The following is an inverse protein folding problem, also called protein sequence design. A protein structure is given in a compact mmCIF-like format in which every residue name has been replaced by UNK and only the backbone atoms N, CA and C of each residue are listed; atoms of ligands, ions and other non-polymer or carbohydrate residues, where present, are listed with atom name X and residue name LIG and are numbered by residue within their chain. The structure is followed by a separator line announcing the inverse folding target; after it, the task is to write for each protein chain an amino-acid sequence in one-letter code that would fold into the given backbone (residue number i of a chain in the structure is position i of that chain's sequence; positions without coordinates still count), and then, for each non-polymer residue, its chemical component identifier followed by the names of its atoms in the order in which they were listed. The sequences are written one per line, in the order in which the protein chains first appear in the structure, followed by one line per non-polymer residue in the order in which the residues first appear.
data_IF_391527139430
#
_entry.id   IF_391527139430
#
_cell.length_a   1.000
_cell.length_b   1.000
_cell.length_c   1.000
_cell.angle_alpha   90.00
_cell.angle_beta   90.00
_cell.angle_gamma   90.00
#
_symmetry.space_group_name_H-M   'P 1'
#
loop_
_entity.id
_entity.type
_entity.pdbx_description
1 polymer ?
#
# COMPACT_ATOMS: atom_id res chain seq x y z
N UNK A 1 8.93 3.51 -17.57
CA UNK A 1 9.86 1.85 -16.89
C UNK A 1 10.09 1.37 -18.19
N UNK A 2 10.88 0.83 -18.66
CA UNK A 2 11.14 -0.53 -19.70
C UNK A 2 10.48 -1.07 -18.93
N UNK A 3 9.74 -2.05 -19.47
CA UNK A 3 8.61 -3.65 -19.65
C UNK A 3 9.92 -4.83 -19.43
N UNK A 4 11.49 -4.31 -19.51
CA UNK A 4 12.26 -5.25 -19.54
C UNK A 4 13.19 -4.79 -18.28
N UNK A 5 13.13 -4.22 -17.53
CA UNK A 5 14.32 -3.91 -16.27
C UNK A 5 13.77 -4.33 -14.70
N UNK A 6 14.18 -5.27 -14.43
CA UNK A 6 13.99 -5.92 -13.46
C UNK A 6 13.59 -5.41 -12.16
N UNK A 7 12.14 -5.79 -11.56
CA UNK A 7 11.98 -4.90 -10.69
C UNK A 7 11.92 -5.97 -9.08
N UNK A 8 12.58 -5.06 -8.20
CA UNK A 8 12.52 -5.96 -6.95
C UNK A 8 11.12 -5.11 -6.18
N UNK A 9 10.89 -6.27 -5.68
CA UNK A 9 9.96 -6.31 -4.25
C UNK A 9 10.67 -7.11 -2.91
N UNK A 10 10.07 -6.10 -1.77
CA UNK A 10 10.84 -6.58 -0.63
C UNK A 10 9.32 -6.53 0.39
N UNK A 11 9.37 -7.72 0.73
CA UNK A 11 8.14 -7.79 2.20
C UNK A 11 8.50 -7.49 3.82
N UNK A 12 8.36 -6.45 3.96
CA UNK A 12 8.68 -6.50 5.73
C UNK A 12 7.86 -7.52 6.66
N UNK A 13 8.45 -8.28 6.87
CA UNK A 13 8.04 -9.52 8.04
C UNK A 13 8.34 -9.54 9.30
N UNK A 14 7.44 -9.85 10.56
CA UNK A 14 7.79 -9.97 11.72
C UNK A 14 9.12 -11.00 12.08
N UNK A 15 8.79 -12.03 11.20
CA UNK A 15 9.77 -13.07 11.40
C UNK A 15 10.84 -13.50 10.71
N UNK A 16 10.67 -13.13 9.26
CA UNK A 16 11.20 -13.07 8.20
C UNK A 16 10.86 -11.78 6.92
N UNK A 17 11.96 -11.25 6.47
CA UNK A 17 12.00 -10.61 4.98
C UNK A 17 11.82 -11.55 3.54
N UNK A 18 11.00 -11.18 3.29
CA UNK A 18 11.01 -11.83 1.62
C UNK A 18 11.54 -10.72 0.61
N UNK A 19 12.27 -11.08 -0.11
CA UNK A 19 12.91 -10.50 -1.25
C UNK A 19 12.49 -11.05 -2.93
N UNK A 20 12.13 -10.32 -3.71
CA UNK A 20 11.45 -11.12 -5.23
C UNK A 20 12.28 -10.09 -6.08
N UNK A 21 12.81 -10.61 -7.18
CA UNK A 21 13.08 -10.27 -8.48
C UNK A 21 12.40 -10.88 -9.08
N UNK A 22 11.70 -10.03 -10.29
CA UNK A 22 10.92 -10.01 -11.63
C UNK A 22 10.89 -9.65 -12.40
N UNK A 23 10.93 -9.86 -13.66
CA UNK A 23 10.89 -8.73 -14.63
C UNK A 23 9.89 -9.49 -15.77
N UNK A 24 9.39 -8.29 -16.05
CA UNK A 24 7.91 -8.66 -16.89
C UNK A 24 8.42 -8.27 -18.56
N UNK A 25 7.74 -9.69 -19.14
CA UNK A 25 8.33 -9.63 -20.71
C UNK A 25 7.34 -8.99 -21.45
N UNK A 26 7.44 -8.69 -23.04
CA UNK A 26 7.19 -8.13 -24.00
C UNK A 26 5.62 -8.82 -24.12
N UNK A 27 5.13 -9.66 -23.90
CA UNK A 27 4.25 -10.56 -23.61
C UNK A 27 3.02 -10.28 -22.30
N UNK A 28 3.20 -9.14 -21.81
CA UNK A 28 3.08 -9.17 -19.91
C UNK A 28 3.11 -10.45 -19.02
N UNK A 29 3.67 -11.22 -19.28
CA UNK A 29 4.38 -12.39 -18.16
C UNK A 29 5.23 -12.06 -17.58
N UNK A 30 5.39 -12.36 -16.01
CA UNK A 30 5.85 -12.48 -15.31
C UNK A 30 6.61 -13.52 -15.24
N UNK A 31 8.27 -13.18 -15.31
CA UNK A 31 9.41 -14.09 -14.72
C UNK A 31 10.06 -14.23 -13.59
N UNK A 32 9.84 -14.44 -12.63
CA UNK A 32 10.83 -14.60 -11.39
C UNK A 32 11.99 -15.25 -11.63
N UNK A 33 13.04 -14.31 -11.17
CA UNK A 33 14.72 -14.18 -11.82
C UNK A 33 15.28 -14.70 -10.41
N UNK A 34 14.55 -14.20 -9.00
CA UNK A 34 14.70 -14.89 -7.92
C UNK A 34 14.28 -14.70 -6.29
N UNK A 35 14.43 -15.20 -5.58
CA UNK A 35 13.84 -15.15 -4.27
C UNK A 35 14.64 -14.97 -3.26
N UNK A 36 14.87 -14.70 -2.02
CA UNK A 36 15.41 -14.58 -0.89
C UNK A 36 14.32 -14.28 0.47
N UNK A 37 14.48 -15.42 1.19
CA UNK A 37 14.04 -15.23 2.66
C UNK A 37 15.09 -15.33 3.34
N UNK A 38 14.75 -13.94 4.63
CA UNK A 38 16.01 -13.81 5.51
C UNK A 38 15.58 -13.48 6.80
N UNK A 39 16.30 -14.05 7.91
CA UNK A 39 15.38 -13.27 8.88
C UNK A 39 15.49 -11.93 9.04
N UNK A 40 14.55 -11.45 9.63
CA UNK A 40 14.10 -9.96 9.99
C UNK A 40 14.31 -9.91 11.33
N UNK A 41 15.24 -8.71 11.61
CA UNK A 41 16.00 -8.09 12.62
C UNK A 41 15.79 -6.64 12.65
N UNK A 42 15.48 -6.13 13.99
CA UNK A 42 15.27 -4.75 14.09
C UNK A 42 14.10 -4.15 13.87
N UNK A 43 13.26 -4.92 13.12
CA UNK A 43 11.56 -4.71 12.56
C UNK A 43 10.93 -5.63 13.36
N UNK A 44 9.66 -4.72 14.17
CA UNK A 44 8.66 -5.32 14.56
C UNK A 44 7.37 -4.62 14.39
N UNK A 45 6.64 -5.57 13.90
CA UNK A 45 5.13 -5.21 13.33
C UNK A 45 5.35 -3.92 12.32
N UNK A 46 6.32 -4.15 11.22
CA UNK A 46 6.83 -3.90 10.59
C UNK A 46 6.86 -2.66 10.56
N UNK A 47 7.40 -2.31 11.92
CA UNK A 47 7.48 -0.85 12.28
C UNK A 47 9.38 -1.14 12.48
N UNK A 48 10.35 -0.08 12.20
CA UNK A 48 11.77 -0.42 12.34
C UNK A 48 11.69 0.30 13.96
N UNK A 49 12.53 -0.45 14.72
CA UNK A 49 12.72 -0.11 16.20
C UNK A 49 14.25 -0.02 16.21
N UNK A 50 15.24 -1.21 15.25
CA UNK A 50 16.80 -0.27 15.34
C UNK A 50 16.89 -0.41 13.96
N UNK A 51 17.56 0.93 13.92
CA UNK A 51 18.13 0.97 12.37
C UNK A 51 19.19 0.34 11.79
N UNK A 52 20.39 0.05 12.83
CA UNK A 52 21.04 -0.72 12.35
C UNK A 52 21.13 -2.46 12.17
N UNK A 53 20.07 -2.93 12.70
CA UNK A 53 19.73 -4.27 12.38
C UNK A 53 19.14 -4.35 11.59
N UNK A 54 17.89 -3.41 11.28
CA UNK A 54 16.86 -3.65 10.19
C UNK A 54 17.75 -3.35 8.58
N UNK A 55 18.75 -2.59 8.95
CA UNK A 55 19.51 -1.83 8.01
C UNK A 55 20.48 -3.06 7.02
N UNK A 56 20.78 -3.83 7.89
CA UNK A 56 21.87 -5.07 7.92
C UNK A 56 21.31 -6.29 7.49
N UNK A 57 19.77 -5.94 8.22
CA UNK A 57 18.74 -7.48 8.17
C UNK A 57 18.41 -7.38 6.30
N UNK A 58 17.92 -5.64 5.92
CA UNK A 58 17.03 -5.64 4.02
C UNK A 58 18.61 -6.14 3.53
N UNK A 59 19.76 -5.07 3.74
CA UNK A 59 21.05 -5.30 2.93
C UNK A 59 21.20 -7.34 2.78
N UNK A 60 21.34 -7.87 4.07
CA UNK A 60 21.16 -9.37 3.16
C UNK A 60 20.30 -9.61 2.47
N UNK A 61 18.85 -9.42 3.24
CA UNK A 61 17.72 -9.86 2.42
C UNK A 61 17.76 -9.72 0.74
N UNK A 62 18.26 -8.09 0.10
CA UNK A 62 18.38 -7.96 -1.02
C UNK A 62 19.57 -8.15 -1.54
N UNK A 63 20.85 -8.52 -1.10
CA UNK A 63 22.19 -8.93 -1.74
C UNK A 63 21.87 -10.36 -1.86
N UNK A 64 21.03 -11.19 -1.37
CA UNK A 64 20.88 -12.28 -1.51
C UNK A 64 20.40 -12.31 -2.91
N UNK A 65 19.20 -12.06 -3.07
CA UNK A 65 18.35 -12.35 -4.21
C UNK A 65 19.37 -11.47 -5.23
N UNK A 66 19.91 -10.48 -5.31
CA UNK A 66 20.48 -10.31 -6.42
C UNK A 66 21.78 -10.95 -6.93
N UNK A 67 22.23 -11.92 -6.03
CA UNK A 67 23.75 -12.47 -6.03
C UNK A 67 22.89 -13.97 -6.75
N UNK A 68 21.58 -13.83 -6.79
CA UNK A 68 21.20 -15.52 -7.24
C UNK A 68 20.52 -15.14 -8.73
N UNK A 69 20.11 -13.90 -8.85
CA UNK A 69 19.65 -13.12 -10.22
C UNK A 69 20.37 -12.77 -10.87
N UNK A 70 21.95 -12.57 -10.19
CA UNK A 70 23.22 -11.70 -10.67
C UNK A 70 22.63 -10.62 -11.39
N UNK A 71 22.15 -9.39 -10.72
CA UNK A 71 21.42 -8.39 -11.15
C UNK A 71 21.85 -7.61 -9.81
N UNK A 72 21.94 -6.05 -9.82
CA UNK A 72 21.97 -4.88 -9.21
C UNK A 72 20.46 -3.83 -8.96
N UNK A 73 20.17 -4.00 -8.20
CA UNK A 73 19.03 -3.42 -8.11
C UNK A 73 19.38 -1.84 -7.52
N UNK A 74 18.77 -0.51 -7.88
CA UNK A 74 18.64 0.62 -7.59
C UNK A 74 17.91 1.30 -6.93
N UNK A 75 16.42 0.94 -7.23
CA UNK A 75 15.04 1.04 -6.23
C UNK A 75 14.42 -0.66 -6.56
N UNK A 76 13.51 -0.55 -5.80
CA UNK A 76 12.73 -1.55 -5.08
C UNK A 76 11.40 -0.98 -4.10
N UNK A 77 10.58 -1.74 -4.50
CA UNK A 77 9.28 -1.26 -3.72
C UNK A 77 8.83 -2.22 -2.86
N UNK A 78 8.76 -1.72 -1.29
CA UNK A 78 8.31 -2.00 -0.42
C UNK A 78 6.83 -2.53 0.15
N UNK A 79 7.18 -3.42 0.69
CA UNK A 79 5.18 -4.25 0.99
C UNK A 79 5.31 -4.29 2.25
N UNK A 80 4.56 -3.46 3.14
CA UNK A 80 4.10 -3.84 4.40
C UNK A 80 3.20 -3.47 5.10
N UNK A 81 2.81 -3.62 6.56
CA UNK A 81 1.53 -2.99 7.02
C UNK A 81 1.48 -3.55 8.93
N UNK A 82 1.66 -2.09 8.84
CA UNK A 82 1.65 -1.44 10.12
C UNK A 82 0.56 -1.51 11.09
N UNK A 83 0.55 -1.88 12.59
CA UNK A 83 -0.65 -1.37 13.44
C UNK A 83 -1.05 -0.03 13.44
N UNK A 84 -0.47 0.94 12.96
CA UNK A 84 -0.27 2.84 13.14
C UNK A 84 -1.02 2.74 11.79
N UNK A 85 -1.06 1.43 10.52
CA UNK A 85 -2.05 2.47 9.46
C UNK A 85 -3.15 3.33 10.03
N UNK A 86 -3.69 4.82 9.38
CA UNK A 86 -5.27 4.83 9.36
C UNK A 86 -5.86 5.13 8.26
N UNK A 87 -6.57 4.52 8.09
CA UNK A 87 -7.89 4.59 7.35
C UNK A 87 -8.77 5.28 7.23
N UNK A 88 -8.59 6.59 6.52
CA UNK A 88 -9.55 7.98 6.55
C UNK A 88 -10.33 7.78 5.49
N UNK A 89 -11.86 7.80 5.09
CA UNK A 89 -12.59 8.22 4.44
C UNK A 89 -12.82 10.07 4.21
N UNK A 90 -13.23 9.58 2.81
CA UNK A 90 -12.95 11.67 2.89
C UNK A 90 -13.72 11.43 1.75
N UNK A 91 -15.68 12.59 1.46
CA UNK A 91 -16.33 12.88 0.61
C UNK A 91 -15.81 14.52 0.53
N UNK A 92 -16.05 14.70 -0.73
CA UNK A 92 -15.73 16.14 -1.30
C UNK A 92 -16.53 16.04 -2.72
N UNK A 93 -16.84 17.85 -2.28
CA UNK A 93 -17.83 18.02 -3.00
C UNK A 93 -17.63 19.32 -3.41
N UNK A 94 -18.25 20.03 -4.83
CA UNK A 94 -18.27 21.01 -5.45
C UNK A 94 -18.84 21.34 -6.47
N UNK A 95 -19.52 22.50 -6.13
CA UNK A 95 -20.48 23.22 -7.44
C UNK A 95 -19.90 23.04 -8.74
N UNK A 96 -20.72 22.74 -9.72
CA UNK A 96 -19.95 22.76 -11.03
C UNK A 96 -21.21 23.92 -11.89
N UNK A 97 -22.41 23.88 -11.54
CA UNK A 97 -23.31 25.34 -11.57
C UNK A 97 -24.50 25.13 -13.11
N UNK A 98 -24.19 23.83 -13.93
CA UNK A 98 -24.77 23.31 -15.11
C UNK A 98 -23.08 23.10 -15.67
N UNK A 99 -22.27 23.80 -15.82
CA UNK A 99 -20.87 23.49 -16.49
C UNK A 99 -20.82 21.90 -16.72
N UNK A 100 -19.90 22.24 -17.55
CA UNK A 100 -19.00 20.22 -17.81
C UNK A 100 -18.29 20.15 -16.63
N UNK A 101 -18.02 18.98 -16.55
CA UNK A 101 -17.09 18.56 -15.41
C UNK A 101 -15.35 18.36 -16.27
N UNK A 102 -14.70 18.89 -15.46
CA UNK A 102 -13.07 18.56 -16.14
C UNK A 102 -12.36 18.35 -14.95
N UNK A 103 -11.13 17.41 -15.18
CA UNK A 103 -10.02 17.15 -14.82
C UNK A 103 -9.83 17.93 -13.88
N UNK A 104 -9.50 18.92 -13.78
CA UNK A 104 -9.20 20.05 -12.94
C UNK A 104 -9.99 20.25 -11.91
N UNK A 105 -11.11 19.74 -11.53
CA UNK A 105 -12.52 19.92 -10.82
C UNK A 105 -12.64 18.36 -9.61
N UNK A 106 -11.80 17.36 -10.31
CA UNK A 106 -11.85 16.23 -10.05
C UNK A 106 -10.23 16.41 -9.01
N UNK A 107 -9.32 16.84 -9.36
CA UNK A 107 -7.88 17.21 -8.78
C UNK A 107 -8.38 18.48 -8.01
N UNK A 108 -9.11 19.17 -7.76
CA UNK A 108 -9.70 20.36 -6.82
C UNK A 108 -10.08 19.48 -5.79
N UNK A 109 -10.41 18.43 -5.98
CA UNK A 109 -11.57 17.71 -4.77
C UNK A 109 -10.24 16.82 -3.81
N UNK A 110 -9.24 16.55 -4.96
CA UNK A 110 -8.44 15.05 -4.68
C UNK A 110 -7.52 16.10 -3.36
N UNK A 111 -7.42 17.25 -4.39
CA UNK A 111 -6.30 18.50 -3.18
C UNK A 111 -7.09 19.22 -1.71
N UNK A 112 -7.81 19.07 -1.96
CA UNK A 112 -9.02 19.75 -0.43
C UNK A 112 -8.80 18.35 0.09
N UNK A 113 -9.05 17.36 -0.27
CA UNK A 113 -8.46 16.13 0.45
C UNK A 113 -7.77 15.89 1.42
N UNK A 114 -6.60 15.73 0.26
CA UNK A 114 -4.99 15.75 1.52
C UNK A 114 -5.22 16.87 1.97
N UNK A 115 -5.68 18.40 1.84
CA UNK A 115 -4.93 19.72 2.89
C UNK A 115 -6.00 19.06 3.59
N UNK A 116 -7.33 18.80 4.01
CA UNK A 116 -7.62 18.39 5.57
C UNK A 116 -7.25 17.52 5.63
N UNK A 117 -6.50 16.33 5.67
CA UNK A 117 -6.08 15.62 6.09
C UNK A 117 -4.87 15.89 6.73
N UNK A 118 -4.41 16.58 6.34
CA UNK A 118 -2.83 17.12 6.78
C UNK A 118 -3.09 17.87 7.96
N UNK A 119 -4.31 19.29 7.63
CA UNK A 119 -4.91 19.56 9.04
C UNK A 119 -5.11 18.91 10.15
N UNK A 120 -6.08 17.64 9.99
CA UNK A 120 -6.43 16.96 11.13
C UNK A 120 -5.71 16.15 11.54
N UNK A 121 -4.13 15.80 10.91
CA UNK A 121 -2.98 14.92 11.19
C UNK A 121 -1.99 15.51 10.89
N UNK A 122 -1.26 16.96 10.90
CA UNK A 122 0.26 16.88 10.73
C UNK A 122 1.37 16.08 10.55
N UNK A 123 0.88 14.77 11.81
CA UNK A 123 1.93 13.83 11.66
C UNK A 123 2.32 12.22 11.11
N UNK A 124 0.86 12.44 10.17
CA UNK A 124 0.38 11.57 9.17
C UNK A 124 1.02 11.72 8.07
N UNK A 125 1.43 10.75 7.37
CA UNK A 125 2.00 10.86 5.59
C UNK A 125 1.33 9.72 5.04
N UNK A 126 0.87 10.15 3.93
CA UNK A 126 -0.11 9.77 3.27
C UNK A 126 1.14 8.24 1.67
N UNK A 127 0.00 7.22 1.89
CA UNK A 127 0.75 5.78 1.07
C UNK A 127 -0.02 5.51 0.06
N UNK A 128 -1.60 5.93 0.53
CA UNK A 128 -2.56 5.00 -0.41
C UNK A 128 -3.47 5.94 -0.67
N UNK A 129 -4.16 6.26 -2.29
CA UNK A 129 -5.16 7.09 -2.19
C UNK A 129 -6.31 6.17 -2.71
N UNK A 130 -7.31 5.49 -2.38
CA UNK A 130 -8.32 4.27 -3.61
C UNK A 130 -9.59 5.36 -3.99
N UNK A 131 -9.97 6.00 -5.20
CA UNK A 131 -11.28 6.89 -5.37
C UNK A 131 -12.19 5.28 -5.19
N UNK A 132 -13.60 5.58 -4.79
CA UNK A 132 -14.38 4.91 -4.66
C UNK A 132 -15.49 5.07 -5.93
N UNK A 133 -16.01 6.24 -6.35
CA UNK A 133 -17.02 6.96 -6.51
C UNK A 133 -17.08 8.32 -7.05
N UNK A 134 -17.59 8.42 -7.87
CA UNK A 134 -17.82 9.95 -7.96
C UNK A 134 -19.76 10.19 -8.06
N UNK A 135 -19.95 11.16 -7.69
CA UNK A 135 -21.77 10.92 -7.29
C UNK A 135 -21.82 12.37 -7.96
N UNK A 136 -22.60 12.73 -8.98
CA UNK A 136 -22.83 14.05 -10.18
C UNK A 136 -24.46 13.76 -9.96
N UNK A 137 -24.77 14.62 -9.54
CA UNK A 137 -26.50 15.55 -9.00
C UNK A 137 -27.11 14.28 -8.60
N UNK A 138 -26.11 13.64 -7.81
CA UNK A 138 -26.89 12.60 -6.91
C UNK A 138 -26.56 11.18 -7.29
N UNK A 139 -26.10 10.98 -8.92
CA UNK A 139 -26.13 9.69 -9.64
C UNK A 139 -24.40 9.31 -9.41
N UNK A 140 -24.65 8.14 -9.15
CA UNK A 140 -23.43 7.27 -8.53
C UNK A 140 -22.95 7.21 -10.13
N UNK A 141 -21.75 7.43 -10.34
CA UNK A 141 -20.14 6.71 -11.44
C UNK A 141 -18.80 6.32 -10.96
N UNK A 142 -18.91 5.16 -11.62
CA UNK A 142 -17.46 4.67 -11.22
C UNK A 142 -16.36 4.87 -11.75
N UNK A 143 -16.61 5.46 -13.00
CA UNK A 143 -15.39 6.25 -13.83
C UNK A 143 -15.51 7.74 -13.58
N UNK A 144 -14.64 8.52 -14.08
CA UNK A 144 -14.14 9.47 -13.85
C UNK A 144 -15.35 10.21 -14.51
N UNK A 145 -16.29 11.56 -14.50
CA UNK A 145 -17.60 11.95 -15.40
C UNK A 145 -17.01 12.78 -15.97
N UNK A 146 -15.69 13.15 -16.77
CA UNK A 146 -15.68 13.89 -17.47
C UNK A 146 -16.22 14.63 -18.74
N UNK A 147 -16.56 15.40 -18.84
CA UNK A 147 -17.55 16.23 -19.84
C UNK A 147 -18.44 15.73 -19.71
N UNK A 148 -19.48 15.39 -18.68
CA UNK A 148 -20.96 15.59 -18.19
C UNK A 148 -20.83 16.80 -17.88
N UNK A 149 -22.30 17.19 -18.23
CA UNK A 149 -22.56 18.46 -17.78
C UNK A 149 -23.49 18.31 -16.51
N UNK A 150 -23.05 19.09 -15.17
CA UNK A 150 -23.86 18.87 -14.00
C UNK A 150 -23.84 19.87 -12.86
N UNK A 151 -24.86 20.63 -11.94
CA UNK A 151 -24.99 21.29 -10.93
C UNK A 151 -24.02 20.57 -10.03
N UNK A 152 -23.88 19.23 -9.61
CA UNK A 152 -22.69 18.97 -8.47
C UNK A 152 -21.97 18.19 -9.02
N UNK A 153 -20.74 17.98 -7.96
CA UNK A 153 -20.05 16.86 -8.38
C UNK A 153 -18.96 16.47 -6.78
N UNK A 154 -19.30 15.40 -6.64
CA UNK A 154 -18.60 14.94 -5.13
C UNK A 154 -17.84 13.60 -5.56
N UNK A 155 -16.84 13.75 -4.83
CA UNK A 155 -16.01 12.39 -4.94
C UNK A 155 -15.17 12.19 -3.65
N UNK A 156 -15.58 10.54 -3.85
CA UNK A 156 -15.49 9.62 -2.37
C UNK A 156 -14.04 8.81 -2.48
N UNK A 157 -13.54 8.81 -1.51
CA UNK A 157 -12.32 8.52 -1.81
C UNK A 157 -11.74 7.87 0.08
N UNK A 158 -10.50 6.93 0.12
CA UNK A 158 -10.21 6.37 1.10
C UNK A 158 -8.69 6.47 1.03
N UNK A 159 -7.60 7.56 2.00
CA UNK A 159 -6.84 7.40 2.21
C UNK A 159 -6.16 6.61 3.50
N UNK A 160 -4.91 5.82 2.78
CA UNK A 160 -4.00 5.37 4.04
C UNK A 160 -3.07 6.08 4.25
N UNK A 161 -2.51 6.18 6.07
CA UNK A 161 -1.89 6.99 6.20
C UNK A 161 -0.65 5.93 6.96
N UNK A 162 0.76 6.26 7.65
CA UNK A 162 1.30 6.11 8.41
C UNK A 162 2.39 7.45 9.28
N UNK A 163 2.52 7.40 10.25
CA UNK A 163 3.40 8.14 11.22
C UNK A 163 4.53 8.62 10.31
N UNK A 164 4.50 9.55 9.91
CA UNK A 164 5.97 10.44 9.72
C UNK A 164 7.05 9.86 10.16
N UNK A 165 7.28 9.17 11.33
CA UNK A 165 8.19 9.06 11.82
C UNK A 165 8.49 7.50 11.36
N UNK A 166 7.66 6.58 11.56
CA UNK A 166 7.69 5.10 10.91
C UNK A 166 8.25 5.16 9.60
N UNK A 167 7.73 6.71 8.52
CA UNK A 167 8.26 6.15 6.92
C UNK A 167 9.38 6.82 7.02
N UNK A 168 9.79 7.69 8.27
CA UNK A 168 11.32 8.24 8.04
C UNK A 168 12.64 6.96 8.13
N UNK A 169 11.63 6.88 9.37
CA UNK A 169 12.89 5.19 9.93
C UNK A 169 13.25 4.13 8.53
N UNK A 170 11.87 3.73 8.11
CA UNK A 170 11.75 3.04 6.57
C UNK A 170 12.90 3.75 5.75
N UNK A 171 13.06 4.87 5.37
CA UNK A 171 13.62 5.75 4.29
C UNK A 171 15.17 5.60 4.74
N UNK A 172 15.04 5.70 5.82
CA UNK A 172 16.87 5.41 6.34
C UNK A 172 17.73 4.33 6.05
N UNK A 173 16.55 2.90 6.47
CA UNK A 173 16.79 2.11 6.08
C UNK A 173 17.18 1.64 4.77
N UNK A 174 16.66 1.87 4.29
CA UNK A 174 16.92 2.16 2.64
C UNK A 174 18.27 2.69 2.00
N UNK A 175 18.47 4.17 2.61
CA UNK A 175 19.04 4.90 2.09
C UNK A 175 20.48 3.95 2.74
N UNK A 176 20.29 3.72 3.81
CA UNK A 176 22.04 2.76 4.64
C UNK A 176 22.08 1.94 3.73
N UNK A 177 21.33 1.08 3.03
CA UNK A 177 21.43 0.32 1.93
C UNK A 177 21.85 0.70 0.22
N UNK A 178 22.27 1.59 0.28
CA UNK A 178 22.45 2.69 -0.80
C UNK A 178 20.72 1.93 -1.82
N UNK A 179 19.76 1.81 -1.88
CA UNK A 179 18.79 1.38 -2.98
C UNK A 179 17.27 2.35 -2.07
N UNK A 180 17.17 2.93 -3.76
CA UNK A 180 15.64 4.09 -3.27
C UNK A 180 14.56 3.13 -3.28
N UNK A 181 13.57 3.68 -2.58
CA UNK A 181 12.08 3.39 -2.56
C UNK A 181 11.54 4.04 -3.80
N UNK A 182 11.10 3.17 -4.47
CA UNK A 182 10.23 3.82 -5.54
C UNK A 182 8.80 3.58 -5.33
N UNK A 183 8.66 2.35 -4.58
CA UNK A 183 7.05 2.36 -3.80
C UNK A 183 7.16 1.86 -2.63
N UNK A 184 5.65 2.94 -1.76
CA UNK A 184 5.05 1.78 -0.40
C UNK A 184 3.91 1.11 -0.71
N UNK A 185 3.68 0.05 -0.57
CA UNK A 185 3.02 -0.76 -0.67
C UNK A 185 2.16 -1.56 0.42
N UNK A 186 0.72 -1.00 0.66
CA UNK A 186 -0.02 -2.06 2.07
C UNK A 186 0.04 -3.50 1.41
N UNK A 187 0.31 -4.05 2.13
CA UNK A 187 0.33 -5.26 2.13
C UNK A 187 -1.52 -6.31 2.21
N UNK A 188 -2.28 -5.72 2.79
CA UNK A 188 -3.43 -6.05 3.00
C UNK A 188 -4.16 -5.52 1.50
N UNK A 189 -3.87 -4.66 0.50
CA UNK A 189 -3.99 -4.00 -0.59
C UNK A 189 -3.68 -5.20 -1.63
N UNK A 190 -2.04 -5.62 -1.36
CA UNK A 190 -2.02 -6.80 -2.27
C UNK A 190 -2.45 -7.91 -2.34
N UNK A 191 -2.53 -8.40 -0.95
CA UNK A 191 -3.51 -9.81 -1.00
C UNK A 191 -4.57 -9.71 -1.33
N UNK A 192 -5.69 -8.63 -1.16
CA UNK A 192 -7.00 -7.87 -1.62
C UNK A 192 -6.84 -8.36 -3.35
N UNK A 193 -6.28 -7.76 -4.20
CA UNK A 193 -5.81 -7.61 -5.50
C UNK A 193 -5.67 -8.61 -6.21
N UNK A 194 -4.82 -9.43 -5.33
CA UNK A 194 -4.05 -11.08 -5.67
C UNK A 194 -5.19 -11.99 -5.99
N UNK A 195 -6.00 -12.11 -4.24
CA UNK A 195 -6.67 -13.52 -4.26
C UNK A 195 -8.55 -13.11 -4.56
N UNK A 196 -8.65 -11.63 -4.49
CA UNK A 196 -9.95 -11.45 -4.94
C UNK A 196 -10.22 -11.53 -6.39
N UNK A 197 -11.53 -12.16 -6.93
CA UNK A 197 -11.60 -11.99 -8.46
C UNK A 197 -12.27 -10.81 -8.36
N UNK A 198 -12.27 -10.35 -9.66
CA UNK A 198 -12.74 -8.64 -9.89
C UNK A 198 -14.59 -8.98 -9.65
N UNK A 199 -15.47 -9.16 -9.55
CA UNK A 199 -16.84 -9.58 -9.32
C UNK A 199 -16.57 -9.41 -7.54
N UNK A 200 -15.69 -10.00 -7.12
CA UNK A 200 -15.55 -10.10 -5.11
C UNK A 200 -15.45 -8.81 -5.10
N UNK A 201 -14.53 -8.03 -5.56
CA UNK A 201 -13.56 -6.74 -5.87
C UNK A 201 -14.93 -5.68 -5.66
N UNK A 202 -15.81 -6.04 -6.70
CA UNK A 202 -16.85 -5.20 -7.34
C UNK A 202 -17.81 -4.89 -6.47
N UNK A 203 -18.75 -6.27 -5.98
CA UNK A 203 -20.00 -6.42 -5.13
C UNK A 203 -19.49 -6.24 -3.46
N UNK A 204 -18.15 -6.17 -3.33
CA UNK A 204 -17.98 -6.48 -1.81
C UNK A 204 -17.26 -7.31 -1.33
N UNK A 205 -16.16 -7.66 -0.69
CA UNK A 205 -15.32 -8.51 0.27
C UNK A 205 -14.69 -8.06 1.39
N UNK A 206 -14.78 -9.20 2.52
CA UNK A 206 -13.66 -8.92 2.90
C UNK A 206 -12.57 -9.80 3.61
N UNK A 207 -11.09 -8.88 3.19
CA UNK A 207 -9.98 -10.20 3.40
C UNK A 207 -9.36 -10.10 4.74
N UNK A 208 -9.33 -11.18 5.43
CA UNK A 208 -8.62 -11.28 6.67
C UNK A 208 -7.14 -12.06 6.39
N UNK A 209 -6.49 -11.56 6.89
CA UNK A 209 -5.08 -12.54 6.58
C UNK A 209 -4.43 -12.43 8.10
N UNK A 210 -4.30 -13.42 8.48
CA UNK A 210 -3.76 -13.91 9.99
C UNK A 210 -2.05 -14.61 9.58
N UNK A 211 -1.73 -13.11 10.63
CA UNK A 211 0.02 -13.23 10.35
C UNK A 211 -0.12 -13.84 11.56
N UNK A 212 1.70 -14.38 11.85
CA UNK A 212 2.03 -14.72 13.27
C UNK A 212 2.09 -13.58 14.49
N UNK A 213 2.06 -12.40 13.84
CA UNK A 213 2.23 -10.87 14.95
C UNK A 213 1.22 -10.33 15.08
N UNK A 214 0.05 -10.18 13.79
CA UNK A 214 -0.56 -9.46 13.63
C UNK A 214 -1.81 -9.92 12.89
N UNK A 215 -3.09 -9.61 12.82
CA UNK A 215 -3.98 -9.48 11.97
C UNK A 215 -4.48 -8.66 11.37
N UNK A 216 -4.68 -8.45 9.68
CA UNK A 216 -4.71 -7.29 9.32
C UNK A 216 -6.17 -7.72 8.19
N UNK A 217 -7.22 -6.69 8.35
CA UNK A 217 -8.80 -6.97 7.48
C UNK A 217 -8.64 -5.93 6.87
N UNK A 218 -8.81 -6.02 5.37
CA UNK A 218 -9.00 -5.60 4.40
C UNK A 218 -10.78 -5.41 3.97
N UNK A 219 -11.59 -4.55 4.02
CA UNK A 219 -12.57 -4.61 2.80
C UNK A 219 -12.69 -3.76 1.71
N UNK A 220 -13.20 -4.14 0.63
CA UNK A 220 -12.80 -4.11 -0.71
C UNK A 220 -13.93 -4.04 -1.17
N UNK A 221 -14.69 -3.02 -1.70
CA UNK A 221 -16.05 -2.71 -2.70
C UNK A 221 -15.55 -1.37 -3.91
N UNK A 222 -16.34 -1.72 -5.13
CA UNK A 222 -15.89 -0.83 -6.11
C UNK A 222 -14.96 -0.95 -6.71
N UNK A 223 -13.67 -1.96 -6.85
CA UNK A 223 -12.98 -2.64 -7.55
C UNK A 223 -11.37 -1.56 -6.34
N UNK A 224 -12.10 -0.97 -5.48
CA UNK A 224 -11.33 -0.33 -4.27
C UNK A 224 -11.24 -1.04 -3.01
N UNK A 225 -9.95 -0.50 -2.09
CA UNK A 225 -9.74 -0.80 -0.71
C UNK A 225 -10.17 0.89 0.13
N UNK A 226 -11.56 0.10 0.32
CA UNK A 226 -12.63 0.91 1.30
C UNK A 226 -12.41 1.33 2.99
N UNK A 227 -11.46 0.02 3.23
CA UNK A 227 -11.30 -0.01 4.81
C UNK A 227 -10.38 -1.07 5.01
N UNK A 228 -9.33 -0.61 5.97
CA UNK A 228 -8.55 -1.61 6.38
C UNK A 228 -8.09 -1.41 7.81
N UNK A 229 -7.94 -2.53 8.56
CA UNK A 229 -7.55 -2.03 9.76
C UNK A 229 -5.88 -3.50 10.35
N UNK A 230 -5.17 -3.27 11.04
CA UNK A 230 -4.58 -4.00 11.63
C UNK A 230 -4.14 -3.98 13.08
N UNK A 231 -4.27 -5.27 13.64
CA UNK A 231 -4.18 -5.32 15.12
C UNK A 231 -2.99 -6.18 15.38
N UNK A 232 -2.37 -5.66 16.50
CA UNK A 232 -1.20 -6.90 17.19
C UNK A 232 -1.18 -7.91 17.86
N UNK A 233 -2.21 -8.97 17.45
CA UNK A 233 -2.59 -9.98 17.64
C UNK A 233 -2.50 -10.72 16.21
N UNK A 234 -1.42 -11.75 16.73
CA UNK A 234 -1.65 -12.94 15.85
C UNK A 234 -1.64 -14.15 16.43
N UNK A 235 -0.93 -15.15 15.24
CA UNK A 235 -1.47 -16.80 15.47
C UNK A 235 -0.36 -17.16 16.83
N UNK A 236 0.70 -16.89 17.13
CA UNK A 236 1.48 -16.49 18.24
C UNK A 236 1.26 -16.35 19.43
N UNK A 237 -0.45 -15.79 19.73
CA UNK A 237 -0.68 -15.99 20.87
C UNK A 237 -1.45 -17.25 21.12
N UNK A 238 -1.75 -18.06 20.28
CA UNK A 238 -2.56 -18.70 20.14
C UNK A 238 -1.56 -19.89 20.61
N UNK A 239 -0.52 -19.90 20.08
CA UNK A 239 0.80 -21.12 20.27
C UNK A 239 0.86 -20.88 22.17
N UNK A 240 0.48 -19.38 21.78
CA UNK A 240 1.74 -19.25 23.55
C UNK A 240 0.57 -19.60 24.49
N UNK A 241 -0.21 -19.68 24.54
CA UNK A 241 -1.89 -19.88 25.00
C UNK A 241 -1.96 -21.27 24.86
N UNK A 242 -2.05 -22.63 24.28
CA UNK A 242 -1.28 -23.75 24.12
C UNK A 242 -0.12 -24.23 24.64
N UNK A 243 0.58 -23.44 24.87
CA UNK A 243 2.07 -23.96 25.39
C UNK A 243 2.15 -23.51 26.95
N UNK A 244 1.47 -23.08 27.46
CA UNK A 244 1.14 -23.06 29.10
C UNK A 244 0.25 -23.85 29.85
#
# INVERSE_FOLDING_TARGET
MNLEDPIGIIELGNVNLKCLIFQINKNNSSEILSTAITPSEGIHNDVVVNLTKASNAIRLSIGTAEKKAKISLKKINVVFEQPDFLCTKFSKHKKIDGSKIHRHDIEFLLKEAKKQLILNDKNQSIIHIFNHNYIVDGKIFMEEPIDVFADSLSHEMTFITVPKNNLKNINQVFIDCDIEIERLISHTFTLGVKLLNVRELQLGSALINLGYKKISLGLFKNLALVHSVTLPIGTDHITNDISK
#
